data_IF_068217343143
#
_entry.id   IF_068217343143
#
_cell.length_a   1.000
_cell.length_b   1.000
_cell.length_c   1.000
_cell.angle_alpha   90.00
_cell.angle_beta   90.00
_cell.angle_gamma   90.00
#
_symmetry.space_group_name_H-M   'P 1'
#
loop_
_entity.id
_entity.type
_entity.pdbx_description
1 polymer ?
#
# COMPACT_ATOMS: atom_id res chain seq x y z
N UNK A 1 -11.44 -25.40 -17.95
CA UNK A 1 -11.15 -26.80 -18.25
C UNK A 1 -11.51 -27.09 -16.67
N UNK A 2 -12.26 -28.07 -16.57
CA UNK A 2 -12.62 -28.82 -15.63
C UNK A 2 -12.02 -30.01 -15.27
N UNK A 3 -11.32 -29.84 -14.11
CA UNK A 3 -11.03 -31.50 -13.09
C UNK A 3 -11.86 -31.34 -11.72
N UNK A 4 -12.43 -32.12 -12.06
CA UNK A 4 -13.09 -32.87 -10.71
C UNK A 4 -12.70 -34.08 -10.16
N UNK A 5 -12.03 -34.26 -9.25
CA UNK A 5 -11.72 -35.93 -8.89
C UNK A 5 -10.95 -35.88 -7.69
N UNK A 6 -11.33 -35.87 -6.34
CA UNK A 6 -11.07 -37.01 -5.60
C UNK A 6 -11.54 -36.58 -4.13
N UNK A 7 -12.82 -37.95 -4.01
CA UNK A 7 -13.55 -38.09 -2.81
C UNK A 7 -13.16 -38.89 -1.75
N UNK A 8 -12.92 -39.33 -0.93
CA UNK A 8 -13.58 -40.19 -0.07
C UNK A 8 -12.51 -41.13 0.74
N UNK A 9 -12.25 -41.09 2.05
CA UNK A 9 -11.04 -41.73 2.70
C UNK A 9 -11.19 -41.86 4.26
N UNK A 10 -12.89 -41.77 4.49
CA UNK A 10 -13.01 -41.52 6.09
C UNK A 10 -12.21 -43.12 6.67
N UNK A 11 -11.75 -42.98 7.55
CA UNK A 11 -11.47 -44.10 8.94
C UNK A 11 -11.14 -43.67 10.28
N UNK A 12 -12.00 -43.85 11.24
CA UNK A 12 -11.49 -43.05 12.76
C UNK A 12 -11.95 -44.88 13.51
N UNK A 13 -10.78 -45.12 14.39
CA UNK A 13 -11.04 -45.37 15.39
C UNK A 13 -9.21 -46.44 15.97
N UNK A 14 -8.51 -45.42 17.43
CA UNK A 14 -9.06 -45.37 18.18
C UNK A 14 -8.47 -47.08 18.98
N UNK A 15 -7.46 -47.26 19.94
CA UNK A 15 -7.15 -47.25 21.15
C UNK A 15 -5.43 -46.96 21.56
N UNK A 16 -5.22 -46.46 22.22
CA UNK A 16 -5.33 -46.48 23.68
C UNK A 16 -3.70 -47.26 24.51
N UNK A 17 -2.99 -46.30 24.70
CA UNK A 17 -1.77 -46.76 26.02
C UNK A 17 -1.82 -46.15 26.69
N UNK A 18 -1.95 -45.57 27.81
CA UNK A 18 -1.39 -44.70 28.87
C UNK A 18 0.34 -44.66 28.81
N UNK A 19 0.69 -43.73 29.18
CA UNK A 19 1.60 -43.46 30.28
C UNK A 19 2.69 -41.99 30.70
N UNK A 20 2.07 -41.27 31.90
CA UNK A 20 2.11 -40.48 32.44
C UNK A 20 3.57 -40.21 33.19
N UNK A 21 4.33 -39.11 32.88
CA UNK A 21 5.28 -39.24 33.96
C UNK A 21 5.56 -37.33 34.17
N UNK A 22 5.45 -36.74 34.95
CA UNK A 22 5.63 -35.50 35.88
C UNK A 22 6.85 -35.61 36.11
N UNK A 23 7.79 -34.01 36.18
CA UNK A 23 8.67 -33.87 37.03
C UNK A 23 8.77 -32.35 36.95
N UNK A 24 8.37 -31.62 37.72
CA UNK A 24 8.83 -30.35 38.03
C UNK A 24 10.02 -29.79 38.72
N UNK A 25 10.30 -28.53 38.29
CA UNK A 25 11.54 -27.72 39.10
C UNK A 25 10.97 -26.25 38.67
N UNK A 26 10.90 -25.38 39.89
CA UNK A 26 11.25 -24.36 40.10
C UNK A 26 12.60 -24.06 40.22
N UNK A 27 13.19 -23.04 40.37
CA UNK A 27 12.92 -21.62 40.19
C UNK A 27 14.21 -20.53 40.08
N UNK A 28 14.17 -19.56 39.91
CA UNK A 28 15.06 -18.62 40.40
C UNK A 28 15.46 -16.99 39.47
N UNK A 29 15.37 -16.02 39.89
CA UNK A 29 14.89 -14.71 39.49
C UNK A 29 16.37 -13.98 38.37
N UNK A 30 16.40 -13.60 37.83
CA UNK A 30 16.84 -11.93 37.25
C UNK A 30 17.45 -11.35 38.00
N UNK A 31 18.42 -10.50 38.10
CA UNK A 31 18.93 -9.61 38.74
C UNK A 31 18.68 -8.28 38.13
N UNK A 32 18.11 -7.28 39.05
CA UNK A 32 17.87 -5.60 38.62
C UNK A 32 19.45 -5.31 38.50
N UNK A 33 19.17 -3.98 37.11
CA UNK A 33 19.98 -2.99 36.97
C UNK A 33 20.72 -2.51 36.19
N UNK A 34 20.70 -1.88 35.28
CA UNK A 34 21.46 -0.59 34.68
C UNK A 34 20.26 -0.60 33.72
N UNK A 35 20.12 1.09 33.62
CA UNK A 35 19.27 1.89 32.33
C UNK A 35 20.96 2.79 31.97
N UNK A 36 21.56 1.98 31.13
CA UNK A 36 22.54 2.58 29.84
C UNK A 36 22.16 3.63 29.29
N UNK A 37 22.43 5.14 29.56
CA UNK A 37 21.86 6.39 28.73
C UNK A 37 22.02 5.88 27.22
N UNK A 38 20.98 6.42 26.12
CA UNK A 38 20.57 6.34 25.12
C UNK A 38 21.52 7.27 24.25
N UNK A 39 23.13 7.65 24.46
CA UNK A 39 23.91 8.57 23.64
C UNK A 39 23.82 8.12 22.08
N UNK A 40 22.35 8.58 21.69
CA UNK A 40 22.66 8.81 20.13
C UNK A 40 21.82 9.89 19.56
N UNK A 41 21.11 10.52 19.66
CA UNK A 41 20.57 12.36 19.72
C UNK A 41 21.21 12.30 17.85
N UNK A 42 20.65 11.71 16.98
CA UNK A 42 20.96 12.45 15.56
C UNK A 42 20.16 14.17 16.15
N UNK A 43 21.14 15.03 14.92
CA UNK A 43 20.62 16.34 15.28
C UNK A 43 19.21 16.61 14.69
N UNK A 44 18.35 17.11 15.37
CA UNK A 44 17.02 17.08 14.92
C UNK A 44 17.09 18.71 14.04
N UNK A 45 17.86 18.71 13.18
CA UNK A 45 17.74 19.85 12.44
C UNK A 45 16.55 18.99 10.97
N UNK A 46 15.75 18.24 11.26
CA UNK A 46 14.99 18.17 9.49
C UNK A 46 13.68 17.96 9.96
N UNK A 47 12.83 18.96 11.05
CA UNK A 47 11.60 18.47 10.95
C UNK A 47 10.67 18.78 9.83
N UNK A 48 10.13 17.81 9.11
CA UNK A 48 8.92 18.14 8.30
C UNK A 48 8.13 18.92 8.77
N UNK A 49 8.17 20.31 8.70
CA UNK A 49 7.21 21.46 8.93
C UNK A 49 5.75 21.10 8.02
N UNK A 50 5.22 20.15 9.00
CA UNK A 50 3.58 19.82 8.64
C UNK A 50 3.40 20.94 9.45
N UNK A 51 2.81 22.34 9.12
CA UNK A 51 2.34 23.98 9.67
C UNK A 51 1.43 22.68 11.34
N UNK A 52 1.52 22.72 11.85
CA UNK A 52 0.55 23.01 12.55
C UNK A 52 -0.50 23.73 12.90
N UNK A 53 -1.39 23.37 12.35
CA UNK A 53 -2.84 24.08 12.50
C UNK A 53 -3.93 24.13 13.32
N UNK A 54 -4.14 24.63 14.72
CA UNK A 54 -4.65 24.31 15.87
C UNK A 54 -5.79 23.34 15.65
N UNK A 55 -6.34 22.63 16.30
CA UNK A 55 -7.91 21.51 16.66
C UNK A 55 -8.71 22.34 16.45
N UNK A 56 -9.54 21.82 14.99
CA UNK A 56 -10.70 22.25 15.05
C UNK A 56 -11.63 22.05 16.29
N UNK A 57 -12.32 23.23 16.62
CA UNK A 57 -12.80 23.71 18.12
C UNK A 57 -14.16 22.34 18.35
N UNK A 58 -14.61 21.08 18.91
CA UNK A 58 -15.14 20.76 19.07
C UNK A 58 -16.51 21.09 19.97
N UNK A 59 -17.58 21.72 18.78
CA UNK A 59 -18.64 22.33 19.00
C UNK A 59 -19.48 21.93 17.37
N UNK A 60 -18.64 21.31 16.38
CA UNK A 60 -19.78 20.86 15.47
C UNK A 60 -20.53 19.48 15.63
N UNK A 61 -21.03 18.89 16.97
CA UNK A 61 -21.67 18.38 17.27
C UNK A 61 -22.68 18.69 18.23
N UNK A 62 -24.00 18.43 18.22
CA UNK A 62 -25.26 18.78 18.79
C UNK A 62 -25.99 19.62 18.30
N UNK A 63 -26.58 19.92 16.52
CA UNK A 63 -28.16 20.21 16.68
C UNK A 63 -29.04 19.54 16.20
N UNK A 64 -29.56 18.10 17.24
CA UNK A 64 -30.21 17.45 16.74
C UNK A 64 -31.14 17.51 18.22
N UNK A 65 -31.77 18.09 19.00
CA UNK A 65 -32.86 17.82 19.72
C UNK A 65 -33.22 18.77 20.56
N UNK A 66 -34.23 18.69 20.89
CA UNK A 66 -35.31 20.31 21.55
C UNK A 66 -35.55 20.95 20.54
N UNK A 67 -36.53 21.26 19.63
CA UNK A 67 -37.85 21.88 19.72
C UNK A 67 -38.48 22.12 21.11
N UNK A 68 -38.66 23.58 21.92
CA UNK A 68 -39.97 23.57 22.55
C UNK A 68 -39.58 25.31 23.17
N UNK A 69 -40.19 26.24 23.03
CA UNK A 69 -40.66 27.31 23.92
C UNK A 69 -39.21 28.03 23.90
N UNK A 70 -39.93 29.66 23.43
CA UNK A 70 -39.26 30.83 23.64
C UNK A 70 -40.36 31.58 24.89
N UNK A 71 -39.73 32.12 25.76
CA UNK A 71 -39.56 33.47 25.89
C UNK A 71 -39.04 34.41 26.41
N UNK A 72 -38.82 35.55 26.63
CA UNK A 72 -38.51 36.55 26.98
C UNK A 72 -37.82 36.70 28.48
N UNK A 73 -36.23 37.38 28.36
CA UNK A 73 -35.79 38.64 28.88
C UNK A 73 -34.95 39.39 29.00
N UNK A 74 -34.77 40.55 28.80
CA UNK A 74 -33.62 41.85 28.20
C UNK A 74 -32.39 41.56 28.60
N UNK A 75 -31.29 42.08 27.90
CA UNK A 75 -30.26 42.71 28.52
C UNK A 75 -29.13 42.80 26.79
N UNK A 76 -28.69 43.94 27.46
CA UNK A 76 -28.17 45.25 25.98
C UNK A 76 -27.23 44.88 24.86
N UNK A 77 -28.47 45.46 23.93
CA UNK A 77 -27.39 44.95 22.70
C UNK A 77 -26.27 45.74 21.93
N UNK A 78 -25.20 45.38 23.13
CA UNK A 78 -23.67 45.02 21.87
C UNK A 78 -23.77 45.19 21.04
N UNK A 79 -24.06 45.54 19.79
CA UNK A 79 -24.32 45.65 18.08
C UNK A 79 -22.58 45.35 18.29
N UNK A 80 -22.30 43.90 18.21
CA UNK A 80 -21.55 43.09 17.58
C UNK A 80 -21.83 43.04 16.04
N UNK A 81 -21.15 43.99 15.29
CA UNK A 81 -20.97 44.40 13.99
C UNK A 81 -19.52 43.08 13.30
N UNK A 82 -20.44 42.31 12.79
CA UNK A 82 -19.40 41.24 12.21
C UNK A 82 -18.92 42.28 11.11
N UNK A 83 -17.22 42.61 11.86
CA UNK A 83 -16.14 43.24 10.76
C UNK A 83 -16.12 41.51 9.70
N UNK A 84 -16.86 41.63 8.70
CA UNK A 84 -16.67 40.88 7.67
C UNK A 84 -14.67 41.00 7.34
N UNK A 85 -14.61 40.14 7.87
CA UNK A 85 -12.83 39.66 7.60
C UNK A 85 -12.92 38.88 6.89
N UNK A 86 -13.47 39.89 5.27
CA UNK A 86 -12.60 39.47 4.29
C UNK A 86 -11.13 40.26 4.33
N UNK A 87 -10.12 39.29 4.80
CA UNK A 87 -9.03 38.98 4.22
C UNK A 87 -9.00 37.91 3.69
N UNK A 88 -9.30 37.72 2.68
CA UNK A 88 -8.96 36.63 0.96
C UNK A 88 -7.71 37.23 1.17
N UNK A 89 -6.79 35.97 1.52
CA UNK A 89 -5.44 36.07 1.26
C UNK A 89 -5.18 35.65 -0.17
N UNK A 90 -4.68 36.54 -0.73
CA UNK A 90 -4.26 35.85 -2.44
C UNK A 90 -3.60 35.05 -2.15
N UNK A 91 -2.83 34.66 -1.70
CA UNK A 91 -2.08 33.18 -1.50
C UNK A 91 -3.47 31.98 -1.24
N UNK A 92 -4.28 32.03 -0.56
CA UNK A 92 -4.79 31.06 -0.45
C UNK A 92 -6.33 30.86 -1.53
N UNK A 93 -6.78 32.64 -2.20
CA UNK A 93 -7.08 32.76 -3.21
C UNK A 93 -6.80 32.15 -4.37
N UNK A 94 -5.89 32.46 -4.92
CA UNK A 94 -5.06 31.92 -6.14
C UNK A 94 -4.50 30.45 -5.97
N UNK A 95 -4.70 30.08 -4.66
CA UNK A 95 -4.60 28.28 -4.16
C UNK A 95 -5.63 27.69 -4.90
N UNK A 96 -7.16 28.33 -4.37
CA UNK A 96 -8.02 27.55 -4.79
C UNK A 96 -8.20 27.81 -5.96
N UNK A 97 -8.11 28.52 -7.13
CA UNK A 97 -8.15 29.05 -8.47
C UNK A 97 -7.67 28.47 -9.46
N UNK A 98 -6.44 27.42 -8.43
CA UNK A 98 -5.20 26.97 -8.75
C UNK A 98 -6.02 25.25 -8.99
N UNK A 99 -6.63 25.26 -7.86
CA UNK A 99 -7.22 23.95 -7.36
C UNK A 99 -8.68 23.65 -8.16
N UNK A 100 -9.33 24.66 -8.51
CA UNK A 100 -10.50 24.39 -9.59
C UNK A 100 -10.22 24.64 -11.15
N UNK A 101 -8.43 25.08 -11.20
CA UNK A 101 -8.21 25.05 -12.90
C UNK A 101 -7.61 23.68 -12.98
N UNK A 102 -7.35 23.01 -11.46
CA UNK A 102 -6.79 21.35 -11.71
C UNK A 102 -7.34 20.75 -12.46
N UNK A 103 -6.87 19.95 -13.63
CA UNK A 103 -7.77 18.59 -14.29
C UNK A 103 -7.99 17.60 -13.62
N UNK A 104 -7.57 17.54 -12.30
CA UNK A 104 -7.75 16.39 -11.67
C UNK A 104 -9.31 16.52 -10.95
N UNK A 105 -10.39 15.55 -11.40
CA UNK A 105 -11.12 15.14 -10.74
C UNK A 105 -11.51 15.30 -9.41
N UNK A 106 -12.02 16.55 -8.89
CA UNK A 106 -12.95 16.75 -7.29
C UNK A 106 -13.46 15.93 -6.98
N UNK A 107 -13.86 15.46 -5.56
CA UNK A 107 -14.82 14.47 -4.75
C UNK A 107 -16.02 15.05 -5.36
N UNK A 108 -16.37 16.58 -5.47
CA UNK A 108 -17.64 17.02 -5.50
C UNK A 108 -18.34 16.84 -7.27
N UNK A 109 -17.02 16.21 -7.89
CA UNK A 109 -17.57 15.90 -9.41
C UNK A 109 -18.41 14.46 -8.92
N UNK A 110 -19.53 14.70 -10.20
CA UNK A 110 -20.62 13.63 -10.43
C UNK A 110 -19.69 12.67 -10.70
N UNK A 111 -19.89 11.48 -10.00
CA UNK A 111 -19.38 9.96 -10.49
C UNK A 111 -20.39 9.50 -11.52
N UNK A 112 -20.38 8.64 -12.79
CA UNK A 112 -21.75 8.07 -13.57
C UNK A 112 -22.11 7.37 -12.71
N UNK A 113 -23.54 7.01 -13.31
CA UNK A 113 -24.47 6.34 -12.72
C UNK A 113 -24.07 4.82 -13.18
N UNK A 114 -24.10 4.80 -14.24
CA UNK A 114 -23.21 3.85 -15.25
C UNK A 114 -21.60 3.83 -15.32
N UNK A 115 -21.05 3.02 -14.95
CA UNK A 115 -19.64 2.75 -15.14
C UNK A 115 -18.91 3.18 -16.82
N UNK A 116 -18.16 3.91 -17.00
CA UNK A 116 -17.84 3.63 -18.95
C UNK A 116 -16.62 2.26 -18.79
N UNK A 117 -16.50 2.01 -20.02
CA UNK A 117 -15.37 0.97 -20.36
C UNK A 117 -14.03 1.19 -19.91
N UNK A 118 -13.40 3.22 -20.48
CA UNK A 118 -12.38 3.41 -19.29
C UNK A 118 -12.56 4.85 -18.51
N UNK A 119 -12.64 4.58 -17.44
CA UNK A 119 -13.38 5.84 -16.38
C UNK A 119 -12.26 6.75 -16.73
N UNK A 120 -12.84 8.87 -16.64
CA UNK A 120 -11.84 9.40 -16.67
C UNK A 120 -10.56 9.42 -16.10
N UNK A 121 -10.84 8.75 -14.61
CA UNK A 121 -8.88 9.19 -13.82
C UNK A 121 -7.98 8.01 -14.47
N UNK A 122 -8.75 6.97 -15.24
CA UNK A 122 -8.04 6.21 -15.59
C UNK A 122 -7.42 6.20 -17.18
N UNK A 123 -7.92 7.19 -17.68
CA UNK A 123 -7.58 8.01 -19.46
C UNK A 123 -6.92 8.72 -18.87
N UNK A 124 -7.11 10.19 -17.94
CA UNK A 124 -5.95 10.82 -17.26
C UNK A 124 -4.66 10.31 -17.05
N UNK A 125 -4.71 9.20 -16.64
CA UNK A 125 -3.32 8.68 -16.16
C UNK A 125 -2.92 7.69 -17.93
N UNK A 126 -3.67 7.54 -18.87
CA UNK A 126 -3.19 7.02 -19.54
C UNK A 126 -2.63 7.94 -20.52
N UNK A 127 -3.41 8.81 -20.28
CA UNK A 127 -2.59 10.09 -21.42
C UNK A 127 -1.13 10.85 -20.94
N UNK A 128 -1.10 10.71 -19.35
CA UNK A 128 0.24 11.10 -18.88
C UNK A 128 1.45 10.48 -19.61
N UNK A 129 1.36 9.03 -20.02
CA UNK A 129 2.52 8.49 -20.69
C UNK A 129 2.65 8.69 -21.94
N UNK A 130 4.51 9.57 -21.51
CA UNK A 130 4.22 10.36 -23.65
C UNK A 130 5.34 8.66 -24.09
N UNK A 131 4.56 7.99 -25.27
CA UNK A 131 5.04 6.77 -25.47
C UNK A 131 6.35 7.59 -26.23
N UNK A 132 6.35 8.67 -27.06
CA UNK A 132 7.12 9.16 -28.02
C UNK A 132 8.39 9.25 -26.98
N UNK A 133 8.58 9.27 -26.33
CA UNK A 133 10.04 10.21 -24.98
C UNK A 133 10.52 8.55 -24.60
N UNK A 134 9.34 7.71 -24.49
CA UNK A 134 9.62 6.04 -23.90
C UNK A 134 10.28 5.68 -25.22
N UNK A 135 10.19 5.87 -26.21
CA UNK A 135 10.81 5.18 -27.35
C UNK A 135 12.49 5.15 -27.41
N UNK A 136 12.96 6.22 -27.05
CA UNK A 136 13.75 7.35 -27.21
C UNK A 136 14.86 7.02 -26.30
N UNK A 137 14.28 6.24 -24.79
CA UNK A 137 15.06 6.20 -23.47
C UNK A 137 15.20 4.78 -23.45
N UNK A 138 14.32 4.06 -23.54
CA UNK A 138 14.05 2.09 -23.41
C UNK A 138 13.07 1.58 -24.23
N UNK A 139 13.69 0.75 -24.83
CA UNK A 139 13.11 -0.08 -25.79
C UNK A 139 11.44 -0.64 -24.97
N UNK A 140 12.10 -1.73 -24.11
CA UNK A 140 10.80 -2.54 -23.37
C UNK A 140 10.10 -1.56 -22.31
N UNK A 141 10.42 -0.47 -22.02
CA UNK A 141 9.64 0.28 -21.06
C UNK A 141 8.50 0.63 -22.24
N UNK A 142 9.17 1.09 -23.64
CA UNK A 142 8.07 2.23 -24.80
C UNK A 142 6.98 0.26 -24.90
N UNK A 143 7.53 -0.65 -25.37
CA UNK A 143 6.73 -2.00 -25.79
C UNK A 143 5.71 -1.74 -24.08
N UNK A 144 6.18 -2.11 -23.32
CA UNK A 144 5.28 -2.09 -22.12
C UNK A 144 4.35 -0.84 -22.24
N UNK A 145 4.97 0.24 -22.33
CA UNK A 145 3.93 1.19 -22.06
C UNK A 145 2.79 1.05 -23.01
N UNK A 146 2.85 0.98 -24.15
CA UNK A 146 2.55 0.89 -25.65
C UNK A 146 1.15 -0.57 -25.17
N UNK A 147 1.36 -1.50 -24.84
CA UNK A 147 0.49 -2.73 -24.50
C UNK A 147 -0.27 -2.32 -23.05
N UNK A 148 -0.13 -1.51 -22.28
CA UNK A 148 -0.44 -1.15 -21.26
C UNK A 148 -1.08 -0.48 -21.38
N UNK A 149 -1.03 1.11 -22.45
CA UNK A 149 -2.38 1.92 -23.09
C UNK A 149 -3.25 1.13 -23.72
N UNK A 150 -2.86 0.32 -24.60
CA UNK A 150 -3.49 0.09 -25.77
C UNK A 150 -5.00 -1.28 -25.06
N UNK A 151 -4.29 -2.13 -24.14
CA UNK A 151 -5.57 -2.51 -23.29
C UNK A 151 -5.78 -1.72 -22.64
N UNK A 152 -5.88 -0.86 -21.85
CA UNK A 152 -6.51 0.11 -20.62
C UNK A 152 -7.56 0.89 -21.53
N UNK A 153 -7.22 1.15 -22.83
CA UNK A 153 -8.09 2.05 -24.04
C UNK A 153 -9.23 1.00 -24.59
N UNK A 154 -9.02 -0.49 -24.47
CA UNK A 154 -9.83 -1.30 -24.94
C UNK A 154 -10.66 -1.88 -24.23
N UNK A 155 -10.71 -1.57 -23.04
CA UNK A 155 -11.26 -2.81 -21.81
C UNK A 155 -10.81 -3.39 -21.64
N UNK A 156 -9.75 -4.04 -21.90
CA UNK A 156 -9.39 -5.72 -22.19
C UNK A 156 -8.74 -6.09 -21.02
N UNK A 157 -8.33 -5.44 -20.14
CA UNK A 157 -7.98 -5.56 -18.60
C UNK A 157 -6.36 -5.92 -18.68
N UNK A 158 -6.19 -6.65 -18.00
CA UNK A 158 -4.60 -7.29 -17.60
C UNK A 158 -4.93 -8.87 -18.29
N UNK A 159 -3.61 -9.14 -18.65
CA UNK A 159 -3.46 -10.04 -19.96
C UNK A 159 -2.18 -10.70 -19.24
N UNK A 160 -1.76 -12.14 -19.46
CA UNK A 160 -0.85 -13.30 -19.64
C UNK A 160 0.56 -12.89 -20.39
N UNK A 161 0.58 -11.62 -21.59
CA UNK A 161 1.32 -11.13 -21.93
C UNK A 161 1.51 -9.70 -21.17
N UNK A 162 0.73 -8.77 -20.81
CA UNK A 162 0.97 -7.81 -20.02
C UNK A 162 2.10 -7.85 -18.55
N UNK A 163 1.70 -9.23 -18.04
CA UNK A 163 2.14 -9.58 -16.65
C UNK A 163 3.02 -10.16 -17.27
N UNK A 164 3.74 -10.99 -18.32
CA UNK A 164 5.06 -11.14 -18.84
C UNK A 164 5.91 -9.59 -18.72
N UNK A 165 5.41 -8.48 -19.31
CA UNK A 165 5.81 -7.45 -19.22
C UNK A 165 6.17 -6.11 -18.08
N UNK A 166 4.91 -6.75 -17.29
CA UNK A 166 5.12 -5.98 -15.36
C UNK A 166 6.51 -6.74 -15.13
N UNK A 167 7.15 -8.06 -15.16
CA UNK A 167 7.74 -8.70 -14.87
C UNK A 167 9.33 -8.59 -15.53
N UNK A 168 9.06 -8.11 -16.45
CA UNK A 168 10.19 -7.90 -17.04
C UNK A 168 10.84 -6.17 -17.32
N UNK A 169 9.73 -5.69 -16.31
CA UNK A 169 10.53 -4.16 -16.26
C UNK A 169 10.45 -3.98 -14.72
N UNK A 170 10.18 -4.75 -14.11
CA UNK A 170 9.67 -4.58 -12.53
C UNK A 170 11.40 -3.96 -11.94
N UNK A 171 12.55 -4.35 -12.23
CA UNK A 171 13.58 -4.24 -11.47
C UNK A 171 13.72 -2.42 -12.07
N UNK A 172 14.03 -2.48 -12.86
CA UNK A 172 13.40 -1.18 -13.71
C UNK A 172 12.32 0.13 -12.84
N UNK A 173 11.14 -0.83 -12.36
CA UNK A 173 10.30 0.31 -11.97
C UNK A 173 11.07 0.44 -10.56
N UNK A 174 11.15 -0.76 -9.97
CA UNK A 174 11.80 -0.73 -8.51
C UNK A 174 13.09 0.07 -8.35
N UNK A 175 14.21 0.34 -9.20
CA UNK A 175 15.20 1.49 -9.05
C UNK A 175 14.31 2.69 -9.58
N UNK A 176 13.58 3.38 -10.20
CA UNK A 176 13.15 4.30 -10.25
C UNK A 176 12.48 4.91 -9.01
N UNK A 177 11.49 4.10 -8.27
CA UNK A 177 10.79 4.02 -6.90
C UNK A 177 12.13 3.82 -6.09
N UNK A 178 13.13 3.32 -5.68
CA UNK A 178 14.68 3.61 -4.63
C UNK A 178 14.94 4.67 -4.88
N UNK A 179 15.21 5.43 -6.56
CA UNK A 179 15.66 7.02 -6.31
C UNK A 179 14.57 8.13 -5.74
N UNK A 180 13.36 7.73 -6.15
CA UNK A 180 12.43 8.45 -5.41
C UNK A 180 12.05 8.48 -4.24
N UNK A 181 12.54 7.47 -3.34
CA UNK A 181 12.06 7.02 -1.48
C UNK A 181 13.20 6.67 -1.28
N UNK A 182 14.32 7.85 -0.54
CA UNK A 182 15.63 6.95 -0.09
C UNK A 182 15.08 6.37 1.08
N UNK A 183 15.13 5.55 1.24
CA UNK A 183 15.38 4.11 2.28
C UNK A 183 14.23 3.40 2.19
N UNK A 184 13.58 3.32 0.77
CA UNK A 184 12.67 2.13 0.58
C UNK A 184 13.30 0.87 0.62
N UNK A 185 14.42 1.04 0.05
CA UNK A 185 15.61 -0.19 -0.09
C UNK A 185 14.84 -1.50 -0.38
N UNK A 186 14.03 -1.29 -1.96
CA UNK A 186 13.30 -2.07 -2.72
C UNK A 186 14.10 -2.97 -3.75
N UNK A 187 14.44 -4.36 -3.48
CA UNK A 187 14.83 -5.27 -4.19
C UNK A 187 13.63 -6.56 -4.97
N UNK A 188 14.60 -6.48 -6.01
CA UNK A 188 13.24 -7.67 -6.72
C UNK A 188 14.21 -8.84 -7.44
N UNK A 189 13.39 -10.00 -7.01
CA UNK A 189 14.30 -11.68 -7.07
C UNK A 189 13.92 -12.36 -8.20
N UNK A 190 14.40 -13.39 -8.73
CA UNK A 190 13.52 -14.12 -9.44
C UNK A 190 12.75 -14.86 -8.95
N UNK A 191 13.39 -15.71 -8.28
CA UNK A 191 12.85 -16.61 -7.07
C UNK A 191 13.06 -16.63 -5.69
N UNK A 192 12.36 -17.41 -5.10
CA UNK A 192 12.43 -17.39 -3.70
C UNK A 192 13.74 -18.08 -2.63
N UNK A 193 14.83 -18.57 -3.63
CA UNK A 193 15.66 -18.85 -3.07
C UNK A 193 16.64 -18.09 -3.09
N UNK A 194 16.80 -17.27 -4.19
CA UNK A 194 17.57 -15.77 -4.77
C UNK A 194 17.42 -14.73 -3.04
N UNK A 195 15.90 -14.66 -3.24
CA UNK A 195 15.46 -13.47 -2.22
C UNK A 195 15.79 -14.05 -0.76
N UNK A 196 16.14 -15.45 -0.35
CA UNK A 196 16.44 -15.42 0.88
C UNK A 196 17.84 -15.72 1.38
N UNK A 197 18.66 -16.01 0.38
CA UNK A 197 20.22 -16.06 0.10
C UNK A 197 20.60 -14.86 0.52
N UNK A 198 19.62 -13.90 -0.36
CA UNK A 198 20.16 -12.26 -0.37
C UNK A 198 19.69 -11.69 1.53
N UNK A 199 18.67 -12.00 1.80
CA UNK A 199 18.47 -11.83 3.23
C UNK A 199 18.95 -12.30 4.22
N UNK A 200 20.06 -13.61 4.10
CA UNK A 200 20.73 -14.04 4.91
C UNK A 200 22.23 -13.35 4.90
N UNK A 201 22.80 -13.08 3.73
CA UNK A 201 23.89 -12.10 3.60
C UNK A 201 23.69 -10.81 4.00
N UNK A 202 22.64 -10.41 4.03
CA UNK A 202 22.55 -8.77 4.45
C UNK A 202 22.26 -8.85 6.02
N UNK A 203 21.49 -10.39 6.58
CA UNK A 203 21.72 -10.11 7.97
C UNK A 203 22.86 -10.72 8.93
N UNK A 204 23.89 -11.25 8.10
CA UNK A 204 25.34 -11.65 8.10
C UNK A 204 25.82 -10.11 8.52
N UNK A 205 25.75 -9.47 7.43
CA UNK A 205 26.48 -7.93 7.32
C UNK A 205 25.67 -6.97 8.32
N UNK A 206 24.60 -7.37 9.02
CA UNK A 206 24.22 -6.80 9.86
C UNK A 206 24.57 -7.00 11.60
N UNK A 207 24.94 -8.66 11.54
CA UNK A 207 25.56 -8.96 12.74
C UNK A 207 27.02 -8.09 12.96
N UNK A 208 27.83 -8.76 11.74
CA UNK A 208 29.23 -7.92 11.70
C UNK A 208 29.27 -6.72 11.89
N UNK A 209 28.63 -5.76 11.34
CA UNK A 209 28.28 -4.36 11.07
C UNK A 209 27.99 -3.43 12.51
N UNK A 210 26.89 -3.66 12.99
CA UNK A 210 26.36 -3.53 14.28
C UNK A 210 25.11 -3.06 14.12
N UNK A 211 24.93 -2.16 12.21
CA UNK A 211 24.00 -1.63 12.02
C UNK A 211 22.55 -1.98 11.64
N UNK A 212 21.64 -1.82 12.11
CA UNK A 212 20.24 -2.10 11.62
C UNK A 212 20.13 -2.04 10.16
N UNK A 213 19.32 -2.90 9.71
CA UNK A 213 18.38 -2.51 7.81
C UNK A 213 17.48 -2.99 8.14
N UNK A 214 16.61 -1.73 7.50
CA UNK A 214 15.16 -2.44 7.19
C UNK A 214 15.28 -2.87 5.50
N UNK A 215 14.75 -3.55 4.86
CA UNK A 215 14.36 -3.27 3.50
C UNK A 215 13.21 -4.15 2.68
N UNK A 216 12.70 -4.03 1.49
CA UNK A 216 11.96 -4.54 0.90
C UNK A 216 12.15 -5.51 -0.16
N UNK A 217 11.49 -6.52 -0.26
CA UNK A 217 11.04 -7.43 -1.56
C UNK A 217 10.67 -7.61 -2.14
N UNK A 218 10.64 -8.08 -3.97
CA UNK A 218 9.54 -8.60 -4.84
C UNK A 218 10.12 -10.03 -5.19
N UNK A 219 9.33 -11.08 -4.83
CA UNK A 219 9.68 -12.31 -5.54
C UNK A 219 8.60 -12.81 -5.33
N UNK A 220 8.67 -14.02 -6.28
CA UNK A 220 7.64 -14.96 -6.47
C UNK A 220 7.96 -16.27 -5.81
N UNK A 221 6.83 -16.52 -4.85
CA UNK A 221 7.39 -17.83 -3.53
C UNK A 221 7.02 -19.24 -4.23
N UNK A 222 6.67 -19.51 -5.50
CA UNK A 222 6.22 -21.03 -5.33
C UNK A 222 7.20 -21.36 -6.91
N UNK A 223 8.13 -22.48 -6.62
CA UNK A 223 9.01 -23.21 -7.35
C UNK A 223 7.89 -23.35 -9.02
N UNK A 224 6.59 -23.72 -8.63
CA UNK A 224 5.95 -23.60 -10.43
C UNK A 224 4.74 -22.68 -10.62
N UNK A 225 4.92 -21.50 -9.78
CA UNK A 225 4.38 -20.26 -10.44
C UNK A 225 5.59 -19.00 -10.02
N UNK A 226 6.29 -19.00 -11.33
CA UNK A 226 7.25 -18.09 -11.54
C UNK A 226 6.34 -16.67 -11.81
N UNK A 227 5.27 -16.62 -12.10
CA UNK A 227 5.00 -15.24 -12.38
C UNK A 227 3.97 -14.53 -11.02
N UNK A 228 3.84 -15.44 -10.03
CA UNK A 228 2.82 -14.63 -9.15
C UNK A 228 3.86 -14.60 -7.92
N UNK A 229 3.55 -12.73 -8.27
CA UNK A 229 4.77 -12.19 -7.25
C UNK A 229 3.69 -11.88 -5.54
N UNK A 230 4.86 -11.72 -5.17
CA UNK A 230 4.10 -11.22 -3.56
C UNK A 230 5.47 -10.45 -2.94
N UNK A 231 4.55 -9.01 -1.94
CA UNK A 231 6.09 -8.32 -1.29
C UNK A 231 6.66 -9.01 0.40
N UNK A 232 7.77 -8.41 0.43
CA UNK A 232 8.20 -8.74 2.10
C UNK A 232 8.33 -7.03 2.54
N UNK A 233 8.13 -6.77 3.46
CA UNK A 233 8.82 -5.59 4.61
C UNK A 233 9.93 -6.36 5.31
N UNK A 234 11.30 -6.02 5.37
CA UNK A 234 12.38 -7.03 6.02
C UNK A 234 13.23 -5.97 6.94
N UNK A 235 12.94 -6.76 8.24
CA UNK A 235 13.61 -5.69 9.49
C UNK A 235 14.71 -6.72 10.13
N UNK A 236 16.01 -6.23 9.70
CA UNK A 236 17.34 -7.02 10.12
C UNK A 236 17.91 -6.46 11.17
N UNK A 237 18.24 -6.99 12.46
CA UNK A 237 18.85 -6.10 13.97
C UNK A 237 19.70 -7.12 14.14
N UNK A 238 20.92 -6.02 14.61
CA UNK A 238 22.20 -6.93 15.44
C UNK A 238 21.47 -7.43 16.86
N UNK A 239 22.18 -8.87 16.91
CA UNK A 239 21.67 -9.75 18.09
C UNK A 239 20.52 -10.11 18.06
N UNK A 240 19.61 -10.51 17.11
CA UNK A 240 17.94 -10.43 16.70
C UNK A 240 17.94 -11.15 15.20
N UNK A 241 17.40 -12.63 15.22
CA UNK A 241 16.86 -13.19 14.11
C UNK A 241 16.03 -12.29 13.35
N UNK A 242 16.10 -12.36 11.71
CA UNK A 242 15.40 -11.32 10.47
C UNK A 242 14.12 -11.85 11.07
N UNK A 243 13.34 -10.42 11.40
CA UNK A 243 12.00 -10.28 11.08
C UNK A 243 10.99 -9.94 9.84
N UNK A 244 10.62 -10.48 9.27
CA UNK A 244 9.56 -10.42 7.98
C UNK A 244 7.73 -10.50 8.11
N UNK A 245 7.73 -9.30 7.45
CA UNK A 245 6.16 -9.11 6.94
C UNK A 245 5.87 -9.41 5.56
N UNK A 246 4.92 -10.25 5.55
CA UNK A 246 4.68 -10.80 4.05
C UNK A 246 3.48 -10.10 4.12
N UNK A 247 3.29 -9.55 2.46
CA UNK A 247 1.83 -9.07 1.85
C UNK A 247 1.70 -9.99 0.70
N UNK A 248 0.12 -10.68 0.87
CA UNK A 248 -0.56 -11.39 -0.57
C UNK A 248 -1.84 -10.89 -0.72
N UNK A 249 -1.37 -10.56 -1.97
CA UNK A 249 -3.15 -9.63 -2.61
C UNK A 249 -4.25 -10.68 -3.11
N UNK A 250 -4.01 -11.92 -3.82
CA UNK A 250 -4.82 -12.65 -3.96
C UNK A 250 -4.95 -13.62 -3.42
N UNK A 251 -4.01 -15.01 -3.26
CA UNK A 251 -4.34 -16.30 -2.90
C UNK A 251 -4.33 -16.33 -1.31
N UNK A 252 -5.43 -15.62 -0.72
CA UNK A 252 -5.56 -15.43 0.69
C UNK A 252 -5.72 -16.55 1.53
N UNK A 253 -5.79 -17.87 0.90
CA UNK A 253 -6.11 -19.25 1.08
C UNK A 253 -4.43 -19.63 0.92
N UNK A 254 -3.67 -19.27 0.54
CA UNK A 254 -2.47 -19.54 0.05
C UNK A 254 -1.36 -19.46 1.08
N UNK A 255 -2.27 -17.92 1.75
CA UNK A 255 -1.35 -17.52 3.01
C UNK A 255 -0.19 -18.11 3.90
N UNK A 256 -0.71 -19.36 4.40
CA UNK A 256 -0.22 -20.35 5.31
C UNK A 256 1.17 -20.90 4.51
N UNK A 257 0.61 -21.21 3.48
CA UNK A 257 1.91 -22.13 2.21
C UNK A 257 2.99 -21.32 2.13
N UNK A 258 2.49 -19.65 2.13
CA UNK A 258 3.82 -18.73 1.73
C UNK A 258 5.01 -18.67 2.93
N UNK A 259 4.02 -18.38 3.96
CA UNK A 259 4.23 -18.46 5.15
C UNK A 259 5.53 -19.76 5.44
N UNK A 260 5.05 -21.20 5.24
CA UNK A 260 5.76 -21.92 5.66
C UNK A 260 6.83 -22.31 4.66
N UNK A 261 6.90 -21.59 3.28
CA UNK A 261 8.19 -21.95 2.53
C UNK A 261 9.21 -21.00 3.16
N UNK A 262 8.51 -19.47 3.46
CA UNK A 262 9.70 -18.50 4.02
C UNK A 262 10.30 -18.62 5.04
N UNK A 263 9.59 -19.38 6.04
CA UNK A 263 10.18 -20.04 7.23
C UNK A 263 10.93 -21.14 6.84
N UNK A 264 10.85 -21.91 6.17
CA UNK A 264 11.59 -22.99 5.73
C UNK A 264 12.69 -22.50 4.85
N UNK A 265 12.94 -21.57 4.06
CA UNK A 265 13.94 -20.91 3.55
C UNK A 265 14.88 -20.07 4.33
N UNK A 266 13.80 -19.41 5.28
CA UNK A 266 14.95 -18.73 5.91
C UNK A 266 14.57 -18.64 8.12
N UNK A 267 15.21 -20.67 8.15
CA UNK A 267 15.36 -21.03 9.24
C UNK A 267 15.43 -19.78 10.88
N UNK A 268 14.48 -20.26 11.47
CA UNK A 268 14.50 -18.98 12.44
C UNK A 268 14.13 -17.96 12.55
N UNK A 269 13.58 -17.31 11.66
CA UNK A 269 12.69 -15.97 10.95
C UNK A 269 11.53 -15.60 11.81
N UNK A 270 11.19 -14.84 11.89
CA UNK A 270 9.85 -14.52 12.61
C UNK A 270 9.64 -13.92 11.68
N UNK A 271 8.16 -14.48 11.24
CA UNK A 271 7.16 -14.55 10.04
C UNK A 271 6.05 -13.93 9.99
N UNK A 272 5.44 -12.96 9.88
CA UNK A 272 4.24 -12.29 10.12
C UNK A 272 3.25 -12.23 8.30
N UNK A 273 2.10 -13.04 8.16
CA UNK A 273 1.94 -12.84 6.87
C UNK A 273 0.43 -11.93 6.45
N UNK A 274 -0.04 -10.68 5.93
CA UNK A 274 -0.88 -10.06 5.55
C UNK A 274 -1.71 -10.54 4.26
N UNK A 275 -2.55 -11.04 4.19
CA UNK A 275 -3.66 -11.10 2.97
C UNK A 275 -4.66 -10.11 3.04
N UNK A 276 -4.19 -9.49 2.45
CA UNK A 276 -5.64 -8.24 2.07
C UNK A 276 -6.77 -8.31 1.47
N UNK A 277 -6.16 -9.57 0.35
CA UNK A 277 -7.28 -10.18 -0.70
C UNK A 277 -8.10 -9.10 -1.82
N UNK A 278 -7.24 -8.09 -2.11
CA UNK A 278 -7.72 -7.21 -3.04
C UNK A 278 -7.78 -7.07 -4.47
N UNK A 279 -7.19 -8.34 -4.49
CA UNK A 279 -6.74 -8.30 -5.89
C UNK A 279 -7.65 -9.78 -6.72
N UNK A 280 -8.28 -9.36 -7.11
CA UNK A 280 -9.44 -10.24 -8.24
C UNK A 280 -8.85 -10.85 -9.37
N UNK A 281 -8.09 -10.32 -9.78
CA UNK A 281 -7.49 -10.49 -11.52
C UNK A 281 -6.33 -11.44 -11.28
N UNK A 282 -6.02 -12.49 -12.42
CA UNK A 282 -5.06 -13.21 -12.13
C UNK A 282 -4.00 -12.36 -12.84
N UNK A 283 -3.67 -11.66 -13.08
CA UNK A 283 -2.28 -11.10 -13.54
C UNK A 283 -1.85 -9.83 -13.16
N UNK A 284 -2.12 -9.27 -12.19
CA UNK A 284 -1.73 -8.19 -11.99
C UNK A 284 -0.89 -8.03 -10.32
N UNK A 285 -0.58 -9.67 -10.22
CA UNK A 285 0.19 -9.84 -8.86
C UNK A 285 1.16 -8.89 -8.45
N UNK A 286 1.91 -8.27 -9.64
CA UNK A 286 3.11 -8.23 -9.54
C UNK A 286 3.20 -6.54 -9.06
N UNK A 287 2.01 -5.69 -10.03
CA UNK A 287 1.76 -4.25 -9.85
C UNK A 287 1.10 -4.67 -8.04
N UNK A 288 0.01 -4.99 -7.85
CA UNK A 288 -0.33 -5.46 -5.67
C UNK A 288 0.96 -5.59 -5.21
N UNK A 289 1.99 -5.95 -6.16
CA UNK A 289 3.26 -6.75 -4.57
C UNK A 289 4.04 -4.98 -4.74
N UNK A 290 4.16 -4.79 -6.07
CA UNK A 290 5.05 -3.51 -5.92
C UNK A 290 4.18 -2.31 -5.31
N UNK A 291 2.90 -1.93 -5.13
CA UNK A 291 1.94 -1.36 -4.40
C UNK A 291 2.42 -1.30 -2.89
N UNK A 292 2.02 -2.81 -2.62
CA UNK A 292 2.57 -2.94 -0.81
C UNK A 292 3.53 -2.58 -0.63
N UNK A 293 4.80 -3.14 -1.26
CA UNK A 293 6.05 -2.74 -0.85
C UNK A 293 6.16 -1.18 -0.66
N UNK A 294 5.37 -0.50 -1.59
CA UNK A 294 5.47 1.20 -1.29
C UNK A 294 4.68 1.51 -0.21
N UNK A 295 3.51 0.86 0.18
CA UNK A 295 2.44 0.90 1.08
C UNK A 295 3.10 0.86 2.73
N UNK A 296 3.89 -0.12 2.57
CA UNK A 296 4.94 -0.87 3.66
C UNK A 296 5.95 0.40 4.43
N UNK A 297 6.30 0.60 3.56
CA UNK A 297 7.85 1.41 3.38
C UNK A 297 6.52 3.35 3.75
N UNK A 298 5.64 3.47 2.96
CA UNK A 298 4.87 4.45 3.54
C UNK A 298 4.27 4.78 5.15
N UNK A 299 4.09 3.37 5.45
CA UNK A 299 3.54 3.10 6.86
C UNK A 299 4.63 2.46 7.77
N UNK A 300 6.07 2.27 7.66
CA UNK A 300 6.90 2.25 8.21
C UNK A 300 6.57 2.17 10.05
N UNK A 301 6.39 3.17 10.13
CA UNK A 301 6.57 3.56 11.72
C UNK A 301 5.38 3.23 12.83
N UNK A 302 3.92 3.34 11.80
CA UNK A 302 2.89 3.11 12.42
C UNK A 302 2.02 1.77 12.08
N UNK A 303 2.44 0.61 11.34
CA UNK A 303 2.24 -0.49 11.12
C UNK A 303 2.68 -1.58 10.78
N UNK A 304 3.82 -1.26 9.66
CA UNK A 304 4.71 -2.50 9.68
C UNK A 304 5.81 -2.49 10.85
N UNK A 305 6.46 -1.87 11.57
CA UNK A 305 6.55 -1.71 12.87
C UNK A 305 5.92 -2.63 13.69
N UNK A 306 4.55 -2.28 14.10
CA UNK A 306 3.85 -3.32 14.76
C UNK A 306 3.45 -4.54 14.48
N UNK A 307 3.67 -4.40 13.31
CA UNK A 307 3.47 -5.84 12.67
C UNK A 307 4.77 -6.75 13.00
N UNK A 308 6.00 -6.57 12.87
CA UNK A 308 7.43 -6.97 13.27
C UNK A 308 7.45 -7.19 14.38
N UNK A 309 6.62 -6.40 15.49
CA UNK A 309 6.42 -7.02 17.02
C UNK A 309 5.61 -8.21 17.41
N UNK A 310 4.91 -8.35 16.60
CA UNK A 310 3.79 -9.10 16.56
C UNK A 310 2.58 -9.06 17.01
N UNK A 311 2.33 -7.34 16.60
CA UNK A 311 0.56 -7.02 16.92
C UNK A 311 -0.53 -7.08 16.04
N UNK A 312 -1.50 -7.40 16.44
CA UNK A 312 -2.57 -7.73 15.50
C UNK A 312 -3.37 -6.26 15.25
N UNK A 313 -3.27 -5.44 14.47
CA UNK A 313 -3.79 -4.17 14.01
C UNK A 313 -4.41 -4.06 12.80
N UNK A 314 -5.32 -3.35 12.68
CA UNK A 314 -6.04 -3.12 11.54
C UNK A 314 -5.09 -2.49 9.94
N UNK A 315 -5.53 -3.56 8.68
CA UNK A 315 -4.83 -2.83 7.83
C UNK A 315 -5.02 -1.44 7.06
N UNK A 316 -3.98 -0.22 7.10
CA UNK A 316 -4.57 0.76 6.91
C UNK A 316 -5.09 1.50 5.38
N UNK A 317 -6.09 2.05 5.25
CA UNK A 317 -6.72 2.40 4.02
C UNK A 317 -6.37 2.89 2.88
N UNK A 318 -4.88 3.20 2.69
CA UNK A 318 -4.10 2.98 2.01
C UNK A 318 -3.25 1.89 1.04
N UNK A 319 -3.49 0.47 1.77
CA UNK A 319 -3.60 -0.78 1.10
C UNK A 319 -4.80 -1.16 -0.01
N UNK A 320 -6.02 -0.63 0.40
CA UNK A 320 -7.09 -1.31 0.14
C UNK A 320 -7.55 0.12 -1.35
N UNK A 321 -6.42 1.04 -1.38
CA UNK A 321 -6.79 1.94 -2.60
C UNK A 321 -7.07 1.56 -4.18
N UNK A 322 -6.08 0.39 -4.40
CA UNK A 322 -6.11 -0.62 -5.17
C UNK A 322 -7.32 -1.86 -5.37
N UNK A 323 -8.54 -1.90 -4.36
CA UNK A 323 -9.35 -3.25 -4.33
C UNK A 323 -9.94 -3.36 -5.70
N UNK A 324 -10.36 -4.07 -5.89
CA UNK A 324 -10.95 -4.49 -7.42
C UNK A 324 -12.30 -4.20 -7.31
N UNK A 325 -12.73 -5.39 -5.89
CA UNK A 325 -14.03 -5.13 -5.56
C UNK A 325 -14.51 -4.12 -5.00
N UNK A 326 -15.96 -3.46 -5.36
CA UNK A 326 -16.50 -2.34 -4.42
C UNK A 326 -17.04 -3.00 -3.03
N UNK A 327 -17.37 -3.71 -2.92
CA UNK A 327 -17.81 -4.93 -1.47
C UNK A 327 -16.53 -4.64 -0.74
N UNK A 328 -15.32 -4.72 -0.99
CA UNK A 328 -14.37 -5.12 0.04
C UNK A 328 -13.97 -3.21 0.43
N UNK A 329 -14.65 -2.53 -0.30
CA UNK A 329 -14.75 -1.01 0.78
C UNK A 329 -16.15 -0.52 0.78
N UNK A 330 -17.49 -0.92 -0.15
CA UNK A 330 -18.47 -0.30 0.55
C UNK A 330 -19.46 -0.94 2.05
N UNK A 331 -19.38 -0.41 2.88
CA UNK A 331 -20.04 -0.71 3.99
C UNK A 331 -18.73 -1.05 4.98
N UNK A 332 -17.89 -0.82 4.55
CA UNK A 332 -16.61 -1.47 5.72
C UNK A 332 -15.86 -0.31 6.46
N UNK A 333 -15.53 -0.42 7.58
CA UNK A 333 -14.53 0.51 8.13
C UNK A 333 -13.40 1.82 7.66
N UNK A 334 -13.30 1.26 6.36
CA UNK A 334 -12.18 2.41 5.52
C UNK A 334 -12.73 2.93 4.47
N UNK A 335 -14.08 3.08 4.50
CA UNK A 335 -14.99 3.94 3.22
C UNK A 335 -15.03 5.06 3.30
N UNK A 336 -14.90 5.75 4.28
CA UNK A 336 -14.50 7.15 4.15
C UNK A 336 -13.31 7.68 4.91
N UNK A 337 -12.51 6.70 5.27
CA UNK A 337 -11.12 7.21 5.22
C UNK A 337 -10.61 7.71 3.84
N UNK A 338 -10.09 9.31 4.46
CA UNK A 338 -9.69 10.03 3.28
C UNK A 338 -8.01 9.43 2.77
N UNK A 339 -8.20 8.95 1.47
CA UNK A 339 -6.72 8.45 0.86
C UNK A 339 -5.87 9.07 -0.13
N UNK A 340 -6.18 10.46 -0.61
CA UNK A 340 -5.16 11.22 -1.02
C UNK A 340 -4.27 11.65 -0.25
N UNK A 341 -3.19 12.19 -0.67
CA UNK A 341 -2.28 13.08 -0.15
C UNK A 341 -2.85 14.39 0.39
N UNK A 342 -3.30 15.20 -0.37
CA UNK A 342 -4.07 16.06 0.52
C UNK A 342 -5.51 15.80 1.22
N UNK A 343 -5.23 16.21 2.30
CA UNK A 343 -6.28 15.24 3.34
C UNK A 343 -7.50 16.04 3.54
N UNK A 344 -7.19 17.41 3.19
CA UNK A 344 -8.11 18.46 3.99
C UNK A 344 -8.48 19.76 2.69
N UNK A 345 -7.95 19.86 1.23
CA UNK A 345 -7.83 20.40 -0.01
C UNK A 345 -9.22 19.56 -0.72
N UNK A 346 -9.48 20.12 -1.93
CA UNK A 346 -10.54 20.46 -2.47
C UNK A 346 -10.23 18.42 -3.26
N UNK A 347 -9.74 17.98 -3.46
CA UNK A 347 -8.92 16.65 -4.18
C UNK A 347 -9.40 15.87 -2.93
N UNK A 348 -9.58 16.01 -1.50
CA UNK A 348 -9.72 15.06 -0.78
C UNK A 348 -10.63 13.91 -0.95
N UNK A 349 -10.16 12.69 -1.07
CA UNK A 349 -10.95 11.68 -1.37
C UNK A 349 -11.07 10.59 -0.85
N UNK A 350 -12.64 10.30 -0.20
CA UNK A 350 -12.34 9.02 0.56
C UNK A 350 -12.14 7.45 -0.31
N UNK A 351 -12.26 6.34 0.26
CA UNK A 351 -11.85 5.07 -0.37
C UNK A 351 -12.68 4.78 -0.98
N UNK A 352 -13.75 5.24 -1.04
CA UNK A 352 -15.59 4.51 -1.39
C UNK A 352 -15.37 5.69 -2.70
N UNK A 353 -15.12 6.74 -2.74
CA UNK A 353 -15.02 7.77 -3.87
C UNK A 353 -14.23 7.12 -4.77
N UNK A 354 -12.57 7.01 -4.05
CA UNK A 354 -11.50 6.34 -5.35
C UNK A 354 -12.33 5.19 -6.19
N UNK A 355 -12.64 4.77 -5.35
CA UNK A 355 -13.22 2.63 -6.18
C UNK A 355 -13.92 3.00 -7.04
N UNK A 356 -14.60 3.71 -6.66
CA UNK A 356 -16.27 4.60 -7.87
C UNK A 356 -15.66 5.42 -8.72
N UNK A 357 -14.97 6.02 -8.68
CA UNK A 357 -13.88 7.22 -9.64
C UNK A 357 -12.92 6.43 -10.58
N UNK A 358 -12.56 4.72 -10.06
CA UNK A 358 -12.03 4.37 -10.93
C UNK A 358 -12.42 3.08 -11.54
N UNK A 359 -13.95 2.94 -11.24
CA UNK A 359 -15.04 1.95 -11.35
C UNK A 359 -15.27 1.83 -13.53
N UNK A 360 -14.81 0.40 -13.91
CA UNK A 360 -15.03 0.39 -15.08
C UNK A 360 -15.88 -0.62 -15.43
N UNK A 361 -17.07 -0.97 -16.46
CA UNK A 361 -17.82 -1.56 -17.07
C UNK A 361 -17.09 -2.55 -17.64
N UNK A 362 -16.31 -3.62 -17.87
CA UNK A 362 -15.96 -4.97 -18.27
C UNK A 362 -16.43 -6.19 -18.09
N UNK A 363 -16.23 -7.35 -19.31
CA UNK A 363 -16.54 -8.37 -18.62
C UNK A 363 -17.96 -8.62 -18.02
N UNK A 364 -18.46 -7.83 -18.47
CA UNK A 364 -20.38 -8.15 -17.92
C UNK A 364 -20.50 -7.99 -16.66
N UNK A 365 -19.25 -7.20 -15.53
CA UNK A 365 -19.35 -6.57 -14.26
C UNK A 365 -18.19 -5.36 -14.38
N UNK A 366 -18.77 -4.51 -13.13
CA UNK A 366 -18.21 -3.51 -13.09
C UNK A 366 -16.69 -3.74 -11.71
N UNK A 367 -16.21 -3.44 -12.25
CA UNK A 367 -14.72 -3.28 -11.47
C UNK A 367 -13.53 -2.43 -11.66
N UNK A 368 -12.80 -2.41 -10.05
CA UNK A 368 -12.11 -1.12 -10.16
C UNK A 368 -10.40 -1.55 -10.77
N UNK A 369 -10.55 -0.07 -11.62
CA UNK A 369 -8.89 -0.10 -12.88
C UNK A 369 -8.12 0.47 -12.11
N UNK A 370 -8.78 1.12 -10.92
CA UNK A 370 -7.36 1.73 -10.29
C UNK A 370 -5.45 1.13 -10.04
N UNK A 371 -5.67 0.04 -10.19
CA UNK A 371 -4.04 -1.04 -10.40
C UNK A 371 -3.46 -0.43 -11.66
N UNK A 372 -4.36 -0.49 -12.62
CA UNK A 372 -3.93 0.04 -13.77
C UNK A 372 -3.39 1.29 -14.30
N UNK A 373 -4.41 2.64 -13.28
CA UNK A 373 -3.96 3.79 -13.18
C UNK A 373 -2.34 3.90 -12.26
N UNK A 374 -2.72 2.81 -11.26
CA UNK A 374 -1.36 2.52 -10.62
C UNK A 374 0.41 2.14 -11.88
N UNK A 375 -0.27 1.26 -12.55
CA UNK A 375 1.05 1.13 -13.68
C UNK A 375 1.39 1.79 -14.74
N UNK A 376 0.15 2.55 -15.19
CA UNK A 376 0.71 4.42 -15.99
C UNK A 376 1.09 4.80 -15.26
N UNK A 377 1.15 4.81 -13.73
CA UNK A 377 1.89 6.00 -13.13
C UNK A 377 3.89 5.43 -12.64
N UNK A 378 3.41 4.13 -12.80
CA UNK A 378 4.79 3.67 -12.95
C UNK A 378 5.54 3.58 -14.10
N UNK A 379 4.92 3.33 -14.98
CA UNK A 379 5.66 3.54 -16.29
C UNK A 379 6.27 5.13 -16.62
N UNK A 380 4.94 5.85 -16.12
CA UNK A 380 5.77 7.50 -16.15
C UNK A 380 7.27 7.99 -15.21
N UNK A 381 7.31 7.29 -14.43
CA UNK A 381 8.35 7.78 -13.38
C UNK A 381 9.02 7.03 -13.66
N UNK A 382 8.87 5.54 -14.23
CA UNK A 382 10.70 5.43 -14.84
C UNK A 382 10.96 5.67 -16.13
N UNK A 383 10.04 6.27 -16.86
CA UNK A 383 11.06 7.18 -17.90
C UNK A 383 11.08 8.36 -17.44
N UNK A 384 10.61 9.13 -16.50
CA UNK A 384 11.11 10.25 -15.70
C UNK A 384 12.54 10.43 -15.30
N UNK A 385 12.53 9.18 -14.21
CA UNK A 385 14.09 8.63 -13.79
C UNK A 385 14.81 8.10 -15.08
N UNK A 386 15.05 7.69 -16.16
CA UNK A 386 15.87 7.16 -17.15
C UNK A 386 16.20 8.99 -17.90
N UNK A 387 15.33 9.45 -18.25
CA UNK A 387 15.93 10.87 -18.38
C UNK A 387 16.93 11.62 -17.39
N UNK A 388 16.05 11.53 -16.28
CA UNK A 388 16.92 12.33 -15.10
C UNK A 388 18.44 11.23 -15.61
N UNK A 389 18.46 10.03 -15.33
CA UNK A 389 20.62 9.68 -15.28
C UNK A 389 20.89 9.82 -16.71
N UNK A 390 20.11 10.13 -18.23
CA UNK A 390 20.61 10.77 -19.22
C UNK A 390 20.96 11.89 -19.04
N UNK A 391 20.78 12.52 -18.65
CA UNK A 391 21.22 14.50 -18.19
C UNK A 391 22.45 14.42 -17.49
N UNK A 392 22.62 13.09 -16.60
CA UNK A 392 24.31 13.05 -15.65
C UNK A 392 25.33 12.25 -16.56
N UNK A 393 25.15 11.71 -17.51
CA UNK A 393 25.97 11.32 -18.55
C UNK A 393 26.41 12.22 -19.46
#
# INVERSE_FOLDING_TARGET
MNISGLRGGYKSQAQQADNASSSSTQGSPAPTGRRLQRQDALPANYRYHASQMPATPERARVAARYASQASSSAGPSISLSRQSGHRENPSLARFHETMQQSPKMSRGDPLPEKPEIVPKRLQEKIDSVNLPRLNKLDKNLYEYGKMATELAKEGSGSSVALMRMDKKVLPLLADAENARNPGLNLHVYKRGEECYQAIKEQHKIVQQSGQPKTMRALYPPFIGMPDHHIALDIHLRPGHRPSIVGFESALGHMVDHIRQGIAQGLRGAKVHMVGNRIQNSEWDCIMYSLNNALKSFKHHDEYTARLHKGEKIPVPAEFFKHAQSKSMVEGLPHQDAIVTKDKGGLHAETLLHRNLAYRADRFDHACNTSIEGFRMQEIQRAGEFLSAQNRKS
#
